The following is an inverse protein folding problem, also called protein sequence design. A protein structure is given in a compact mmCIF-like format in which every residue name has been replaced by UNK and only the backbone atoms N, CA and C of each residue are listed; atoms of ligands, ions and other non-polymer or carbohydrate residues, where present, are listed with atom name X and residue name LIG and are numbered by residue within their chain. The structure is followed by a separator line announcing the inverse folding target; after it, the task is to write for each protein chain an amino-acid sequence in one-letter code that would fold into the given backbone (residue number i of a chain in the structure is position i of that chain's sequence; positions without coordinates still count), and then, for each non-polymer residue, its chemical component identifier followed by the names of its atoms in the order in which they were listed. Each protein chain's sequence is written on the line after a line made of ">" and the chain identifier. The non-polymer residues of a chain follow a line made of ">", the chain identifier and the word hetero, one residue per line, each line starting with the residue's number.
data_IF_864569404223
#
_entry.id   IF_864569404223
#
_cell.length_a   1.000
_cell.length_b   1.000
_cell.length_c   1.000
_cell.angle_alpha   90.00
_cell.angle_beta   90.00
_cell.angle_gamma   90.00
#
_symmetry.space_group_name_H-M   'P 1'
#
loop_
_entity.id
_entity.type
_entity.pdbx_description
1 polymer ?
#
# COMPACT_ATOMS: atom_id res chain seq x y z
N UNK A 1 4.42 -9.06 -2.44
CA UNK A 1 3.30 -9.76 -2.78
C UNK A 1 3.24 -10.70 -3.75
N UNK A 2 2.26 -11.74 -3.42
CA UNK A 2 2.42 -12.74 -4.79
C UNK A 2 0.91 -12.18 -5.57
N UNK A 3 0.89 -12.20 -6.78
CA UNK A 3 -0.56 -11.88 -7.21
C UNK A 3 -1.08 -13.27 -8.16
N UNK A 4 -2.25 -13.45 -8.78
CA UNK A 4 -2.82 -14.12 -9.62
C UNK A 4 -2.46 -13.12 -10.95
N UNK A 5 -2.36 -13.53 -11.87
CA UNK A 5 -2.40 -13.27 -13.29
C UNK A 5 -3.79 -11.87 -12.64
N UNK A 6 -4.92 -12.70 -12.97
CA UNK A 6 -6.56 -11.62 -12.70
C UNK A 6 -5.93 -10.82 -12.01
N UNK A 7 -5.30 -10.71 -10.46
CA UNK A 7 -5.05 -9.60 -9.59
C UNK A 7 -3.87 -8.72 -10.33
N UNK A 8 -3.10 -9.01 -10.82
CA UNK A 8 -1.80 -8.14 -11.55
C UNK A 8 -2.75 -7.44 -12.67
N UNK A 9 -3.37 -7.61 -13.61
CA UNK A 9 -4.52 -6.85 -14.15
C UNK A 9 -5.76 -5.60 -13.55
N UNK A 10 -5.90 -6.30 -12.81
CA UNK A 10 -6.59 -5.21 -11.87
C UNK A 10 -6.35 -4.40 -11.08
N UNK A 11 -4.68 -4.72 -10.52
CA UNK A 11 -4.42 -4.00 -9.04
C UNK A 11 -3.26 -2.75 -10.41
N UNK A 12 -2.99 -2.99 -11.40
CA UNK A 12 -2.74 -1.97 -12.44
C UNK A 12 -3.36 -1.00 -12.89
N UNK A 13 -4.65 -1.74 -13.27
CA UNK A 13 -6.14 -0.86 -13.62
C UNK A 13 -6.65 0.20 -12.84
N UNK A 14 -6.53 -0.34 -11.53
CA UNK A 14 -7.22 0.49 -10.91
C UNK A 14 -6.87 0.88 -9.44
N UNK A 15 -5.25 0.72 -9.14
CA UNK A 15 -4.84 0.70 -8.11
C UNK A 15 -3.64 1.68 -7.08
N UNK A 16 -2.71 0.97 -8.38
CA UNK A 16 -1.30 1.53 -9.00
C UNK A 16 -1.37 2.91 -9.65
N UNK A 17 -0.85 4.05 -8.63
CA UNK A 17 -0.59 5.46 -9.07
C UNK A 17 -0.15 5.53 -10.42
N UNK A 18 -0.40 6.40 -10.73
CA UNK A 18 -0.16 6.95 -12.49
C UNK A 18 -0.10 8.06 -12.43
N UNK A 19 0.95 8.65 -13.57
CA UNK A 19 1.23 10.11 -14.22
C UNK A 19 0.56 10.51 -14.78
N UNK A 20 0.39 11.73 -15.09
CA UNK A 20 -0.11 12.63 -16.18
C UNK A 20 -0.38 11.81 -17.37
N UNK A 21 0.50 10.97 -17.53
CA UNK A 21 0.56 10.55 -19.24
C UNK A 21 -0.64 9.34 -19.37
N UNK A 22 -0.89 8.51 -17.73
CA UNK A 22 -2.04 7.29 -17.66
C UNK A 22 -0.67 6.26 -17.35
N UNK A 23 0.50 6.30 -17.43
CA UNK A 23 1.80 5.33 -17.68
C UNK A 23 1.55 4.92 -15.59
N UNK A 24 1.80 4.08 -15.31
CA UNK A 24 1.53 3.13 -14.11
C UNK A 24 3.30 3.55 -13.48
N UNK A 25 3.00 4.27 -12.43
CA UNK A 25 4.71 4.21 -11.61
C UNK A 25 5.06 3.97 -10.10
N UNK A 26 3.80 2.73 -10.24
CA UNK A 26 4.16 2.08 -8.46
C UNK A 26 4.20 0.85 -8.99
N UNK A 27 4.92 0.17 -7.77
CA UNK A 27 4.94 -1.11 -8.03
C UNK A 27 3.97 -1.37 -6.72
N UNK A 28 3.19 -2.64 -6.51
CA UNK A 28 1.96 -3.27 -5.92
C UNK A 28 2.83 -3.22 -4.43
N UNK A 29 4.12 -3.08 -4.46
CA UNK A 29 4.53 -3.11 -2.65
C UNK A 29 4.51 -1.64 -2.71
N UNK A 30 5.15 -0.82 -3.52
CA UNK A 30 5.14 0.41 -3.15
C UNK A 30 3.49 1.34 -2.84
N UNK A 31 2.58 0.38 -3.18
CA UNK A 31 1.47 0.85 -2.80
C UNK A 31 1.17 0.39 -1.48
N UNK A 32 1.58 -0.62 -1.07
CA UNK A 32 0.97 -1.48 0.10
C UNK A 32 1.73 -0.16 1.37
N UNK A 33 3.11 0.30 1.11
CA UNK A 33 4.04 1.43 1.74
C UNK A 33 3.05 2.37 1.65
N UNK A 34 2.98 3.40 0.72
CA UNK A 34 1.93 4.50 0.26
C UNK A 34 0.85 4.87 1.82
N UNK A 35 -0.02 3.50 1.63
CA UNK A 35 -1.47 3.12 2.14
C UNK A 35 -0.67 3.06 3.92
N UNK A 36 -0.16 2.40 4.27
CA UNK A 36 0.88 2.00 5.51
C UNK A 36 1.23 3.21 6.24
N UNK A 37 1.70 4.10 5.52
CA UNK A 37 2.43 5.18 6.17
C UNK A 37 1.19 6.17 6.41
N UNK A 38 0.37 6.27 5.03
CA UNK A 38 -1.12 7.14 5.20
C UNK A 38 -1.51 7.02 6.15
N UNK A 39 -1.97 5.50 6.74
CA UNK A 39 -2.71 5.37 7.59
C UNK A 39 -2.03 5.34 9.48
N UNK A 40 -0.92 4.99 9.28
CA UNK A 40 0.10 4.77 10.29
C UNK A 40 0.61 6.56 10.57
N UNK A 41 0.20 7.15 9.76
CA UNK A 41 0.25 8.83 10.48
C UNK A 41 -0.67 9.22 11.34
N UNK A 42 -1.64 9.02 11.31
CA UNK A 42 -2.65 9.24 12.64
C UNK A 42 -2.59 8.73 14.24
N UNK A 43 -1.38 7.89 14.16
CA UNK A 43 -0.86 7.54 15.01
C UNK A 43 0.34 8.66 16.43
N UNK A 44 0.75 9.43 15.78
CA UNK A 44 1.29 10.66 15.68
C UNK A 44 0.59 11.26 17.00
N UNK A 45 -0.88 11.52 16.16
CA UNK A 45 -1.67 12.36 16.78
C UNK A 45 -1.95 11.74 18.85
N UNK A 46 -1.55 10.63 19.14
CA UNK A 46 -1.66 9.51 19.96
C UNK A 46 -0.49 9.72 20.97
N UNK A 47 1.00 10.16 20.25
CA UNK A 47 2.05 10.08 21.20
C UNK A 47 2.98 8.63 20.63
N UNK A 48 2.40 7.97 19.10
CA UNK A 48 2.90 6.89 18.96
C UNK A 48 3.71 6.64 17.48
N UNK A 49 4.65 5.91 18.12
CA UNK A 49 5.61 5.74 16.45
C UNK A 49 4.76 5.72 15.34
N UNK A 50 4.33 6.07 14.34
CA UNK A 50 4.05 6.09 13.10
C UNK A 50 4.81 5.25 11.80
N UNK A 51 6.17 5.27 12.29
CA UNK A 51 7.35 4.01 11.27
C UNK A 51 7.06 3.00 11.83
N UNK A 52 7.12 2.73 13.16
CA UNK A 52 6.31 1.39 13.77
C UNK A 52 5.23 0.42 13.13
N UNK A 53 4.13 1.84 13.15
CA UNK A 53 3.16 0.92 12.78
C UNK A 53 2.70 1.44 11.46
N UNK A 54 3.32 1.57 10.75
CA UNK A 54 3.53 1.67 9.05
C UNK A 54 4.18 0.01 8.69
N UNK A 55 4.90 -0.08 9.67
CA UNK A 55 5.87 -1.33 8.79
C UNK A 55 4.56 -2.93 9.11
N UNK A 56 3.83 -2.20 10.33
CA UNK A 56 2.93 -3.67 10.73
C UNK A 56 1.78 -3.38 9.91
N UNK A 57 1.62 -2.23 9.68
CA UNK A 57 -0.05 -2.67 8.71
C UNK A 57 0.62 -2.92 6.76
N UNK A 58 1.95 -2.18 6.69
CA UNK A 58 2.28 -2.62 5.12
C UNK A 58 2.59 -4.25 5.36
N UNK A 59 3.22 -5.14 6.53
CA UNK A 59 3.51 -6.17 6.38
C UNK A 59 2.02 -7.35 6.48
N UNK A 60 1.03 -6.76 6.91
CA UNK A 60 -0.77 -7.08 7.21
C UNK A 60 -1.05 -7.29 5.22
N UNK A 61 -0.88 -6.22 4.83
CA UNK A 61 -1.01 -5.87 3.44
C UNK A 61 -0.62 -6.74 2.58
N UNK A 62 0.57 -6.59 2.54
CA UNK A 62 1.41 -7.44 1.78
C UNK A 62 1.88 -8.98 1.64
N UNK A 63 1.00 -9.18 2.96
CA UNK A 63 1.29 -11.04 2.88
C UNK A 63 -0.43 -11.43 2.66
N UNK A 64 -0.78 -9.88 2.64
CA UNK A 64 -3.03 -10.22 2.14
C UNK A 64 -3.33 -10.83 3.67
N UNK A 65 -3.03 -10.34 4.77
CA UNK A 65 -3.84 -10.38 5.84
C UNK A 65 -5.08 -10.07 6.07
N UNK A 66 -4.84 -8.47 5.25
CA UNK A 66 -5.63 -7.35 6.03
C UNK A 66 -5.87 -6.76 4.52
N UNK A 67 -6.92 -6.38 3.91
CA UNK A 67 -6.82 -5.24 3.06
C UNK A 67 -8.21 -3.73 2.98
N UNK A 68 -7.18 -3.24 3.05
CA UNK A 68 -8.60 -1.69 3.21
C UNK A 68 -9.52 -1.27 2.33
#
# INVERSE_FOLDING_TARGET
>A
MKLSKTGEIVIKKRYLLKDKNGDVIESPEEMCWRVARFVAKAEENYGNDSKKWSKRFFELMNNQVFMP
#
